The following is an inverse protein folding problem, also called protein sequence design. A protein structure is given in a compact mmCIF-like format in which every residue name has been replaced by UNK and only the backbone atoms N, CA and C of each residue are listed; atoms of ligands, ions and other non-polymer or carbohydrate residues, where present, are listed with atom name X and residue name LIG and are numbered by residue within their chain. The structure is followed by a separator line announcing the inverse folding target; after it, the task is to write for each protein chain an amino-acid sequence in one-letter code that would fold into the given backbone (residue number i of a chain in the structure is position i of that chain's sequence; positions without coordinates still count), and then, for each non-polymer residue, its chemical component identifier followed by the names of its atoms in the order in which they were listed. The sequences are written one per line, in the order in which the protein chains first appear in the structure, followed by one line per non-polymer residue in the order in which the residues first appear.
data_IF_817931982889
#
_entry.id   IF_817931982889
#
_cell.length_a   1.000
_cell.length_b   1.000
_cell.length_c   1.000
_cell.angle_alpha   90.00
_cell.angle_beta   90.00
_cell.angle_gamma   90.00
#
_symmetry.space_group_name_H-M   'P 1'
#
loop_
_entity.id
_entity.type
_entity.pdbx_description
1 polymer ?
#
# COMPACT_ATOMS: atom_id res chain seq x y z
N UNK A 1 -8.14 -34.99 -11.61
CA UNK A 1 -8.26 -35.63 -10.57
C UNK A 1 -8.40 -33.95 -9.64
N UNK A 2 -9.45 -33.31 -8.61
CA UNK A 2 -9.95 -32.40 -7.98
C UNK A 2 -9.69 -32.37 -6.73
N UNK A 3 -8.97 -32.47 -5.72
CA UNK A 3 -9.46 -31.40 -4.35
C UNK A 3 -10.84 -31.34 -3.85
N UNK A 4 -11.42 -31.65 -2.98
CA UNK A 4 -12.79 -31.61 -2.78
C UNK A 4 -12.66 -30.95 -1.25
N UNK A 5 -13.90 -30.31 -1.10
CA UNK A 5 -13.92 -29.26 0.28
C UNK A 5 -13.48 -29.53 1.46
N UNK A 6 -13.45 -31.12 1.95
CA UNK A 6 -13.50 -31.65 3.34
C UNK A 6 -11.88 -31.78 3.33
N UNK A 7 -11.51 -32.21 2.08
CA UNK A 7 -10.29 -32.75 2.02
C UNK A 7 -9.17 -31.42 2.42
N UNK A 8 -9.30 -29.90 1.32
CA UNK A 8 -8.86 -28.77 2.65
C UNK A 8 -8.74 -28.14 3.45
N UNK A 9 -10.15 -28.67 4.36
CA UNK A 9 -10.40 -28.38 5.73
C UNK A 9 -9.76 -28.90 6.62
N UNK A 10 -9.39 -30.54 6.24
CA UNK A 10 -8.77 -31.05 7.13
C UNK A 10 -6.75 -31.21 7.48
N UNK A 11 -6.58 -30.17 6.58
CA UNK A 11 -5.31 -29.38 6.20
C UNK A 11 -4.79 -28.54 8.00
N UNK A 12 -4.70 -29.33 9.24
CA UNK A 12 -4.73 -28.39 9.88
C UNK A 12 -3.61 -27.44 10.29
N UNK A 13 -2.36 -27.59 9.06
CA UNK A 13 -1.60 -27.19 9.23
C UNK A 13 -1.50 -26.09 8.24
N UNK A 14 -1.30 -24.48 8.82
CA UNK A 14 -0.46 -23.52 7.55
C UNK A 14 0.50 -23.24 7.76
N UNK A 15 1.75 -24.17 6.77
CA UNK A 15 2.95 -23.54 6.59
C UNK A 15 3.05 -22.32 6.89
N UNK A 16 4.20 -21.87 7.29
CA UNK A 16 4.27 -20.27 7.32
C UNK A 16 5.27 -19.97 6.27
N UNK A 17 5.67 -20.81 5.35
CA UNK A 17 6.43 -20.76 4.10
C UNK A 17 5.21 -21.09 2.71
N UNK A 18 4.22 -21.58 2.99
CA UNK A 18 3.66 -22.18 1.92
C UNK A 18 3.12 -20.72 0.75
N UNK A 19 2.55 -20.12 1.23
CA UNK A 19 2.18 -18.54 0.50
C UNK A 19 3.95 -18.13 -0.01
N UNK A 20 4.93 -18.12 0.48
CA UNK A 20 6.13 -17.85 -0.48
C UNK A 20 6.54 -18.41 -1.11
N UNK A 21 6.34 -19.62 -1.45
CA UNK A 21 6.50 -21.07 -1.97
C UNK A 21 6.21 -20.86 -3.44
N UNK A 22 4.30 -20.45 -2.66
CA UNK A 22 3.74 -20.35 -3.92
C UNK A 22 3.77 -18.87 -4.69
N UNK A 23 3.93 -17.82 -3.98
CA UNK A 23 5.00 -15.95 -4.85
C UNK A 23 5.92 -16.89 -5.31
N UNK A 24 7.09 -17.65 -4.90
CA UNK A 24 7.96 -17.48 -5.93
C UNK A 24 7.91 -18.49 -6.68
N UNK A 25 7.01 -19.76 -6.84
CA UNK A 25 6.59 -20.44 -7.89
C UNK A 25 5.16 -19.42 -8.98
N UNK A 26 5.16 -18.52 -8.84
CA UNK A 26 4.56 -17.58 -9.44
C UNK A 26 5.51 -16.85 -10.20
N UNK A 27 5.93 -16.27 -9.63
CA UNK A 27 7.31 -15.31 -10.10
C UNK A 27 8.42 -15.72 -11.09
N UNK A 28 8.10 -17.22 -11.03
CA UNK A 28 9.71 -17.98 -11.92
C UNK A 28 9.25 -17.58 -13.37
N UNK A 29 7.45 -17.62 -13.36
CA UNK A 29 7.84 -17.46 -14.98
C UNK A 29 7.29 -16.32 -15.52
N UNK A 30 6.98 -15.43 -14.43
CA UNK A 30 6.18 -13.80 -14.46
C UNK A 30 6.49 -12.77 -13.24
N UNK A 31 7.80 -12.90 -13.90
CA UNK A 31 8.29 -11.73 -12.16
C UNK A 31 8.00 -10.64 -12.51
N UNK A 32 7.41 -9.44 -11.89
CA UNK A 32 7.26 -8.34 -12.28
C UNK A 32 7.81 -7.42 -12.48
N UNK A 33 7.80 -6.70 -14.00
CA UNK A 33 9.08 -5.65 -14.26
C UNK A 33 9.29 -4.74 -13.21
N UNK A 34 10.97 -4.40 -13.10
CA UNK A 34 11.69 -3.76 -12.09
C UNK A 34 10.84 -2.57 -11.80
N UNK A 35 10.58 -2.15 -11.07
CA UNK A 35 10.42 -0.51 -10.82
C UNK A 35 11.26 0.18 -9.81
N UNK A 36 11.52 1.01 -10.81
CA UNK A 36 12.17 2.21 -9.89
C UNK A 36 12.21 2.09 -8.29
N UNK A 37 13.07 2.06 -7.66
CA UNK A 37 13.27 2.31 -5.87
C UNK A 37 12.17 3.28 -5.33
N UNK A 38 12.29 4.57 -5.84
CA UNK A 38 11.19 5.53 -6.12
C UNK A 38 10.84 5.91 -7.10
N UNK A 39 9.53 5.87 -7.12
CA UNK A 39 8.60 6.09 -7.75
C UNK A 39 8.70 7.78 -7.51
N UNK A 40 8.96 8.57 -9.03
CA UNK A 40 9.04 9.93 -9.25
C UNK A 40 8.00 10.62 -9.01
N UNK A 41 6.88 9.93 -9.01
CA UNK A 41 5.69 10.32 -8.96
C UNK A 41 5.14 10.22 -7.19
N UNK A 42 4.97 11.58 -6.51
CA UNK A 42 4.44 10.87 -5.02
C UNK A 42 3.23 10.30 -4.79
N UNK A 43 3.67 9.52 -3.71
CA UNK A 43 2.26 7.93 -3.80
C UNK A 43 1.16 8.44 -3.16
N UNK A 44 0.72 10.32 -2.82
CA UNK A 44 -0.30 10.71 -2.37
C UNK A 44 -0.63 11.73 -3.18
N UNK A 45 -1.50 12.65 -3.16
CA UNK A 45 -1.29 14.28 -3.48
C UNK A 45 -1.20 15.33 -2.43
N UNK A 46 -0.06 14.55 -1.19
CA UNK A 46 -0.13 15.20 -0.13
C UNK A 46 1.20 16.49 -0.84
N UNK A 47 1.93 16.66 -1.88
CA UNK A 47 2.44 17.28 -2.87
C UNK A 47 1.18 18.77 -2.68
N UNK A 48 0.49 18.38 -3.11
CA UNK A 48 -0.47 19.74 -3.05
C UNK A 48 -1.39 20.40 -2.10
N UNK A 49 -1.70 19.22 -1.46
CA UNK A 49 -1.86 19.37 0.45
C UNK A 49 -1.49 20.17 1.39
N UNK A 50 0.03 20.25 0.75
CA UNK A 50 0.96 20.82 1.37
C UNK A 50 0.68 22.53 1.43
N UNK A 51 0.68 22.52 0.12
CA UNK A 51 0.82 24.29 0.00
C UNK A 51 -0.61 24.38 0.27
N UNK A 52 -1.70 23.72 0.10
CA UNK A 52 -3.10 24.00 0.78
C UNK A 52 -2.88 24.50 2.43
N UNK A 53 -2.15 23.15 2.88
CA UNK A 53 -2.10 23.40 4.66
C UNK A 53 -1.57 25.01 5.26
N UNK A 54 -0.64 25.32 4.08
CA UNK A 54 0.37 26.57 4.38
C UNK A 54 -0.64 27.44 4.32
N UNK A 55 -1.52 27.84 3.09
CA UNK A 55 -2.46 28.83 2.98
C UNK A 55 -3.42 28.78 4.00
N UNK A 56 -3.91 27.32 4.31
CA UNK A 56 -4.99 27.17 5.80
C UNK A 56 -4.55 27.97 6.98
N UNK A 57 -3.53 27.68 7.38
CA UNK A 57 -2.63 27.96 8.59
C UNK A 57 -2.47 29.45 8.83
N UNK A 58 -1.99 30.03 7.29
CA UNK A 58 -1.79 31.20 7.18
C UNK A 58 -3.22 32.44 7.73
N UNK A 59 -4.11 31.80 7.13
CA UNK A 59 -5.38 32.31 7.26
C UNK A 59 -6.19 32.21 8.67
N UNK A 60 -5.64 31.28 9.41
CA UNK A 60 -5.81 31.06 10.77
C UNK A 60 -5.62 31.95 11.46
N UNK A 61 -4.15 32.05 11.27
CA UNK A 61 -3.73 33.27 11.79
C UNK A 61 -3.50 34.64 11.46
N UNK A 62 -4.45 34.99 10.88
CA UNK A 62 -4.66 36.26 10.40
C UNK A 62 -6.18 36.52 10.54
N UNK A 63 -6.75 35.27 11.19
CA UNK A 63 -8.33 36.03 11.81
C UNK A 63 -8.36 35.79 13.49
N UNK A 64 -7.25 35.25 14.06
CA UNK A 64 -6.51 35.34 15.33
C UNK A 64 -6.68 36.85 15.65
N UNK A 65 -5.29 37.29 14.72
CA UNK A 65 -4.82 38.63 14.60
C UNK A 65 -6.01 39.77 14.42
N UNK A 66 -7.05 39.87 14.09
CA UNK A 66 -7.77 40.54 13.49
C UNK A 66 -9.31 40.96 14.15
N UNK A 67 -9.32 39.42 15.61
CA UNK A 67 -10.20 39.82 16.64
C UNK A 67 -10.27 40.31 17.95
N UNK A 68 -9.21 41.01 17.66
CA UNK A 68 -8.48 41.86 18.90
C UNK A 68 -9.32 43.42 18.91
#
# INVERSE_FOLDING_TARGET
MVLDEDFVRAAGTSEPSARARMLTARWRGSAPEPQPWRSDEPPAGWFWSRARARRRSGRRWWRRWRGS
#
